data_IF_865162797837
#
_entry.id   IF_865162797837
#
_cell.length_a   1.000
_cell.length_b   1.000
_cell.length_c   1.000
_cell.angle_alpha   90.00
_cell.angle_beta   90.00
_cell.angle_gamma   90.00
#
_symmetry.space_group_name_H-M   'P 1'
#
loop_
_entity.id
_entity.type
_entity.pdbx_description
1 polymer ?
#
# COMPACT_ATOMS: atom_id res chain seq x y z
N UNK A 1 6.98 52.54 49.21
CA UNK A 1 5.65 51.25 48.66
C UNK A 1 5.06 51.56 47.47
N UNK A 2 5.58 50.07 46.96
CA UNK A 2 5.03 48.78 47.23
C UNK A 2 3.46 48.50 47.38
N UNK A 3 3.11 48.05 46.02
CA UNK A 3 1.88 46.62 45.96
C UNK A 3 2.06 46.45 44.81
N UNK A 4 2.43 45.25 44.42
CA UNK A 4 1.74 44.01 44.26
C UNK A 4 0.80 43.87 42.96
N UNK A 5 1.59 43.65 42.13
CA UNK A 5 1.13 42.76 41.12
C UNK A 5 1.44 41.10 41.14
N UNK A 6 0.06 40.49 41.15
CA UNK A 6 -0.33 38.87 41.41
C UNK A 6 0.11 38.29 40.27
N UNK A 7 1.36 37.19 39.92
CA UNK A 7 1.23 36.34 38.62
C UNK A 7 1.04 35.13 38.98
N UNK A 8 -0.30 34.53 38.15
CA UNK A 8 -0.85 33.54 38.49
C UNK A 8 -0.22 32.50 37.25
N UNK A 9 0.73 31.58 37.87
CA UNK A 9 1.51 30.74 36.98
C UNK A 9 0.67 29.02 37.33
N UNK A 10 -0.11 28.83 36.51
CA UNK A 10 -0.82 27.29 36.36
C UNK A 10 0.34 26.38 35.65
N UNK A 11 1.14 25.36 36.38
CA UNK A 11 1.13 24.32 36.40
C UNK A 11 0.31 22.96 36.42
N UNK A 12 0.27 22.53 35.26
CA UNK A 12 -0.13 21.03 35.40
C UNK A 12 0.38 19.92 34.97
N UNK A 13 1.59 19.33 35.45
CA UNK A 13 2.16 18.14 35.26
C UNK A 13 1.27 17.18 35.80
N UNK A 14 0.93 16.07 34.78
CA UNK A 14 0.33 14.75 34.58
C UNK A 14 1.25 14.07 34.35
N UNK A 15 2.05 13.46 34.85
CA UNK A 15 2.78 12.24 34.59
C UNK A 15 1.85 11.03 34.82
N UNK A 16 1.61 10.43 33.22
CA UNK A 16 1.69 8.88 33.85
C UNK A 16 2.93 8.03 34.24
N UNK A 17 2.94 7.14 34.93
CA UNK A 17 4.06 6.31 35.66
C UNK A 17 3.55 5.26 36.01
N UNK A 18 3.15 4.22 34.85
CA UNK A 18 2.83 2.54 35.93
C UNK A 18 3.87 2.05 35.59
N UNK A 19 4.77 1.32 37.08
CA UNK A 19 5.84 1.15 37.53
C UNK A 19 5.44 -0.85 38.30
N UNK A 20 5.83 -1.13 37.57
CA UNK A 20 5.78 -2.87 37.65
C UNK A 20 7.13 -3.15 38.35
N UNK A 21 6.81 -3.70 39.71
CA UNK A 21 7.71 -4.71 40.25
C UNK A 21 7.03 -6.27 40.80
N UNK A 22 8.17 -7.19 40.48
CA UNK A 22 7.42 -8.77 40.82
C UNK A 22 7.41 -9.09 42.45
N UNK A 23 7.03 -10.06 42.35
CA UNK A 23 6.24 -10.92 44.15
C UNK A 23 6.98 -11.91 43.49
N UNK A 24 7.69 -13.28 44.48
CA UNK A 24 8.19 -13.87 45.22
C UNK A 24 7.37 -14.90 45.92
N UNK A 25 7.31 -16.26 45.20
CA UNK A 25 7.31 -17.79 46.11
C UNK A 25 6.54 -17.48 47.71
N UNK A 26 5.46 -18.07 47.67
CA UNK A 26 5.21 -19.44 48.37
C UNK A 26 4.95 -19.15 50.24
N UNK A 27 4.41 -19.83 51.37
CA UNK A 27 3.38 -21.35 50.57
C UNK A 27 2.06 -21.35 51.72
N UNK A 28 1.17 -22.08 51.34
CA UNK A 28 0.44 -22.40 52.14
C UNK A 28 -0.48 -23.58 50.92
N UNK A 29 -1.23 -24.61 51.50
CA UNK A 29 -1.48 -25.63 51.99
C UNK A 29 -2.76 -26.46 51.77
N UNK A 30 -3.09 -27.14 51.20
CA UNK A 30 -3.90 -28.25 51.77
C UNK A 30 -3.85 -29.36 50.15
N UNK A 31 -3.11 -30.79 50.21
CA UNK A 31 -2.99 -31.98 49.66
C UNK A 31 -4.83 -32.29 49.46
N UNK A 32 -5.24 -32.94 48.26
CA UNK A 32 -5.67 -33.72 48.63
C UNK A 32 -5.38 -34.18 46.66
N UNK A 33 -5.04 -35.72 46.87
CA UNK A 33 -4.50 -37.12 46.13
C UNK A 33 -5.50 -37.87 46.38
N UNK A 34 -5.51 -38.30 44.78
CA UNK A 34 -6.19 -39.78 44.26
C UNK A 34 -6.06 -39.75 42.54
N UNK A 35 -5.17 -40.49 42.44
CA UNK A 35 -4.35 -41.38 40.89
C UNK A 35 -6.05 -41.75 40.38
N UNK A 36 -6.32 -41.39 38.82
CA UNK A 36 -5.75 -42.60 37.97
C UNK A 36 -5.84 -42.14 36.76
N UNK A 37 -5.16 -42.60 35.71
CA UNK A 37 -4.85 -42.82 34.06
C UNK A 37 -6.01 -42.83 33.38
N UNK A 38 -6.13 -42.73 32.47
CA UNK A 38 -6.42 -43.14 31.18
C UNK A 38 -5.79 -42.23 30.09
N UNK A 39 -4.96 -42.29 28.93
CA UNK A 39 -4.53 -42.79 28.27
C UNK A 39 -5.34 -42.70 27.11
N UNK A 40 -6.06 -41.74 26.10
CA UNK A 40 -6.44 -41.98 24.53
C UNK A 40 -6.35 -40.95 24.16
N UNK A 41 -6.24 -40.33 22.81
CA UNK A 41 -6.41 -39.21 21.39
C UNK A 41 -5.63 -37.71 21.92
N UNK A 42 -4.31 -38.25 21.72
CA UNK A 42 -3.43 -37.44 21.24
C UNK A 42 -3.47 -37.47 19.51
N UNK A 43 -4.62 -37.21 18.77
CA UNK A 43 -4.48 -37.04 17.55
C UNK A 43 -3.38 -36.36 16.46
N UNK A 44 -2.00 -36.74 16.82
CA UNK A 44 -1.25 -35.93 15.84
C UNK A 44 -1.68 -35.42 14.51
N UNK A 45 -1.96 -34.38 14.85
CA UNK A 45 -2.31 -33.43 13.72
C UNK A 45 -0.53 -32.77 13.63
N UNK A 46 0.23 -33.89 12.43
CA UNK A 46 1.01 -33.48 11.45
C UNK A 46 0.40 -33.50 10.15
N UNK A 47 -0.20 -32.74 10.33
CA UNK A 47 -0.44 -31.85 8.92
C UNK A 47 0.65 -31.86 8.00
N UNK A 48 1.12 -32.49 7.14
CA UNK A 48 2.53 -32.54 6.32
C UNK A 48 1.79 -30.93 5.13
N UNK A 49 2.41 -29.84 5.57
CA UNK A 49 2.69 -28.69 5.08
C UNK A 49 3.86 -29.00 3.93
N UNK A 50 3.59 -29.94 3.42
CA UNK A 50 4.25 -29.92 1.96
C UNK A 50 3.39 -29.24 0.76
N UNK A 51 2.75 -28.12 0.54
CA UNK A 51 2.19 -27.67 -0.37
C UNK A 51 3.23 -27.95 -1.28
N UNK A 52 3.49 -28.61 -2.55
CA UNK A 52 4.57 -28.82 -3.32
C UNK A 52 4.73 -27.25 -4.39
N UNK A 53 6.20 -27.61 -4.98
CA UNK A 53 6.23 -26.66 -5.52
C UNK A 53 5.27 -26.58 -7.21
N UNK A 54 4.57 -27.59 -7.47
CA UNK A 54 3.68 -28.21 -8.49
C UNK A 54 2.82 -27.56 -8.30
N UNK A 55 2.09 -27.39 -6.92
CA UNK A 55 0.49 -26.65 -6.50
C UNK A 55 0.37 -25.15 -6.56
N UNK A 56 1.88 -24.12 -6.80
CA UNK A 56 2.10 -23.20 -6.75
C UNK A 56 1.65 -22.86 -8.44
N UNK A 57 2.65 -23.69 -9.18
CA UNK A 57 2.74 -23.58 -10.69
C UNK A 57 1.81 -23.69 -11.03
N UNK A 58 0.70 -24.32 -10.71
CA UNK A 58 -0.70 -24.97 -11.12
C UNK A 58 -1.50 -23.93 -10.72
N UNK A 59 -1.10 -22.91 -9.56
CA UNK A 59 -2.32 -21.90 -9.42
C UNK A 59 -1.37 -20.53 -9.79
N UNK A 60 -0.18 -20.19 -10.17
CA UNK A 60 0.25 -19.30 -11.23
C UNK A 60 -0.18 -19.27 -12.68
N UNK A 61 -0.59 -20.22 -13.01
CA UNK A 61 -0.85 -20.98 -14.27
C UNK A 61 -2.20 -20.48 -14.65
N UNK A 62 -2.90 -20.62 -12.98
CA UNK A 62 -4.15 -19.91 -13.37
C UNK A 62 -4.64 -18.90 -13.44
N UNK A 63 -3.51 -18.07 -12.22
CA UNK A 63 -3.74 -16.93 -12.72
C UNK A 63 -3.62 -15.56 -14.30
N UNK A 64 -2.82 -16.56 -14.54
CA UNK A 64 -2.04 -16.00 -15.92
C UNK A 64 -3.22 -16.53 -16.82
N UNK A 65 -3.89 -17.55 -16.67
CA UNK A 65 -4.97 -17.89 -17.68
C UNK A 65 -6.41 -16.70 -17.47
N UNK A 66 -6.69 -16.37 -16.09
CA UNK A 66 -7.44 -15.85 -15.66
C UNK A 66 -7.18 -13.99 -15.91
N UNK A 67 -5.89 -14.07 -15.50
CA UNK A 67 -5.65 -12.45 -17.26
C UNK A 67 -5.84 -12.26 -18.06
N UNK A 68 -5.09 -13.13 -18.87
CA UNK A 68 -6.07 -13.24 -20.44
C UNK A 68 -7.43 -13.53 -20.35
N UNK A 69 -7.66 -13.84 -20.23
CA UNK A 69 -9.55 -13.98 -20.21
C UNK A 69 -10.03 -12.53 -20.13
N UNK A 70 -9.44 -11.88 -18.76
CA UNK A 70 -10.00 -10.15 -18.84
C UNK A 70 -9.67 -9.75 -19.99
N UNK A 71 -8.49 -9.95 -20.08
CA UNK A 71 -8.05 -8.63 -21.18
C UNK A 71 -8.94 -9.25 -22.33
N UNK A 72 -9.18 -10.38 -22.51
CA UNK A 72 -9.82 -10.89 -23.82
C UNK A 72 -10.92 -10.07 -23.66
N UNK A 73 -11.85 -9.74 -22.67
CA UNK A 73 -12.89 -9.30 -22.45
C UNK A 73 -13.22 -7.70 -22.55
N UNK A 74 -11.50 -7.20 -22.29
CA UNK A 74 -11.46 -5.78 -22.34
C UNK A 74 -11.75 -5.02 -23.71
N UNK A 75 -12.64 -3.98 -24.19
CA UNK A 75 -12.97 -3.56 -25.13
C UNK A 75 -11.86 -2.44 -26.01
N UNK A 76 -11.49 -1.68 -24.86
CA UNK A 76 -10.21 -1.01 -25.68
C UNK A 76 -8.83 -1.12 -26.48
N UNK A 77 -8.85 -1.55 -27.48
CA UNK A 77 -7.37 -1.99 -28.03
C UNK A 77 -6.67 -1.34 -27.46
N UNK A 78 -6.39 0.03 -27.37
CA UNK A 78 -5.18 0.61 -27.21
C UNK A 78 -4.57 0.50 -25.91
N UNK A 79 -5.39 0.67 -25.35
CA UNK A 79 -5.36 0.24 -23.46
C UNK A 79 -4.89 -1.70 -23.36
N UNK A 80 -5.25 -2.43 -23.89
CA UNK A 80 -5.10 -3.55 -23.55
C UNK A 80 -3.45 -4.00 -24.51
N UNK A 81 -3.06 -3.11 -25.18
CA UNK A 81 -1.43 -3.34 -26.47
C UNK A 81 -0.43 -2.07 -25.53
N UNK A 82 -1.11 -1.38 -24.46
CA UNK A 82 -0.34 -0.17 -24.09
C UNK A 82 0.58 -0.21 -22.73
N UNK A 83 1.53 0.51 -22.07
CA UNK A 83 1.97 0.51 -20.87
C UNK A 83 0.70 0.45 -19.89
N UNK A 84 -0.54 0.85 -19.74
CA UNK A 84 -1.40 0.76 -18.88
C UNK A 84 -2.25 -0.55 -18.79
N UNK A 85 -1.88 -1.22 -19.75
CA UNK A 85 -2.62 -2.68 -19.75
C UNK A 85 -2.74 -3.53 -18.42
N UNK A 86 -2.07 -3.46 -17.36
CA UNK A 86 -2.11 -3.86 -16.08
C UNK A 86 -3.32 -3.57 -15.53
N UNK A 87 -3.24 -1.93 -15.55
CA UNK A 87 -4.39 -1.28 -15.11
C UNK A 87 -5.34 -1.25 -15.12
N UNK A 88 -5.21 -1.50 -16.64
CA UNK A 88 -6.54 -1.67 -17.47
C UNK A 88 -7.08 -2.82 -16.92
N UNK A 89 -6.80 -4.07 -16.76
CA UNK A 89 -7.14 -5.59 -16.62
C UNK A 89 -7.54 -4.90 -15.22
N UNK A 90 -7.11 -4.58 -14.08
CA UNK A 90 -7.19 -4.63 -12.88
C UNK A 90 -8.41 -3.45 -12.50
N UNK A 91 -9.32 -2.56 -13.42
CA UNK A 91 -10.61 -1.79 -13.80
C UNK A 91 -9.76 -0.73 -12.80
N UNK A 92 -8.47 0.31 -13.12
CA UNK A 92 -8.45 1.62 -12.10
C UNK A 92 -7.88 2.64 -13.26
N UNK A 93 -7.90 1.89 -14.59
CA UNK A 93 -7.91 2.69 -15.67
C UNK A 93 -9.28 2.70 -16.63
N UNK A 94 -9.92 3.81 -16.87
CA UNK A 94 -11.18 3.32 -18.12
C UNK A 94 -10.72 4.58 -18.64
N UNK A 95 -12.16 4.08 -19.94
CA UNK A 95 -12.30 5.12 -21.12
C UNK A 95 -13.44 5.84 -20.93
N UNK A 96 -13.46 6.87 -21.33
CA UNK A 96 -14.97 7.97 -21.18
C UNK A 96 -14.34 9.18 -21.82
N UNK A 97 -15.27 9.57 -22.94
CA UNK A 97 -14.80 10.55 -23.96
C UNK A 97 -13.69 10.67 -24.42
N UNK A 98 -13.71 9.80 -25.02
CA UNK A 98 -11.95 10.02 -25.47
C UNK A 98 -10.64 10.57 -23.83
N UNK A 99 -10.97 10.00 -23.31
CA UNK A 99 -10.19 10.29 -22.32
C UNK A 99 -9.92 8.93 -21.58
N UNK A 100 -8.52 8.89 -21.10
CA UNK A 100 -7.94 7.91 -19.90
C UNK A 100 -8.33 8.66 -18.89
N UNK A 101 -9.49 7.91 -18.10
CA UNK A 101 -9.48 7.74 -16.45
C UNK A 101 -8.71 7.28 -15.67
N UNK A 102 -7.92 7.56 -14.67
CA UNK A 102 -7.07 6.49 -13.63
C UNK A 102 -7.86 7.20 -12.67
N UNK A 103 -8.11 6.24 -11.79
CA UNK A 103 -8.17 6.17 -10.33
C UNK A 103 -7.50 5.00 -9.28
N UNK A 104 -6.63 5.08 -8.53
CA UNK A 104 -6.00 4.23 -7.78
C UNK A 104 -6.03 4.67 -6.24
N UNK A 105 -6.47 3.80 -5.50
CA UNK A 105 -6.45 3.69 -4.29
C UNK A 105 -5.37 3.30 -3.36
N UNK A 106 -4.59 4.45 -3.16
CA UNK A 106 -3.41 3.79 -2.16
C UNK A 106 -3.61 3.35 -1.23
N UNK A 107 -3.93 1.86 -0.49
CA UNK A 107 -4.50 1.84 0.66
C UNK A 107 -3.39 0.76 1.69
N UNK A 108 -2.54 0.86 1.09
CA UNK A 108 -1.44 0.08 1.68
C UNK A 108 -0.23 0.94 1.90
N UNK A 109 0.34 1.64 3.27
CA UNK A 109 1.21 2.82 4.03
C UNK A 109 2.64 2.50 4.14
N UNK A 110 2.55 1.16 4.75
CA UNK A 110 3.93 0.17 5.37
C UNK A 110 3.98 -1.26 5.38
N UNK A 111 4.88 -2.07 5.29
CA UNK A 111 4.76 -3.53 4.56
C UNK A 111 3.88 -3.99 6.09
N UNK A 112 4.01 -3.96 7.60
CA UNK A 112 3.11 -4.22 8.42
C UNK A 112 2.65 -3.29 9.36
N UNK A 113 1.54 -2.89 8.91
CA UNK A 113 1.12 -2.14 9.97
C UNK A 113 0.39 -2.19 10.86
N UNK A 114 0.03 -3.40 11.28
CA UNK A 114 -0.34 -4.27 12.08
C UNK A 114 -1.83 -2.94 12.84
N UNK A 115 -2.82 -2.54 12.13
CA UNK A 115 -3.64 -1.47 12.11
C UNK A 115 -4.87 -1.76 10.99
N UNK A 116 -6.09 -1.49 11.77
CA UNK A 116 -6.99 -1.64 10.90
C UNK A 116 -6.98 -1.00 9.81
N UNK A 117 -7.09 -2.00 8.40
CA UNK A 117 -7.01 -1.52 7.00
C UNK A 117 -8.04 -0.29 6.24
N UNK A 118 -8.05 0.45 7.05
CA UNK A 118 -9.37 1.66 6.92
C UNK A 118 -8.82 3.13 6.51
N UNK A 119 -7.39 3.03 6.15
CA UNK A 119 -7.32 4.16 5.75
C UNK A 119 -6.32 4.14 3.83
N UNK A 120 -6.96 5.07 3.54
CA UNK A 120 -7.08 5.19 1.69
C UNK A 120 -6.43 6.81 1.21
N UNK A 121 -5.25 7.23 0.11
CA UNK A 121 -5.29 8.15 -0.39
C UNK A 121 -5.85 7.88 -2.07
N UNK A 122 -6.68 7.97 -2.25
CA UNK A 122 -7.01 7.97 -3.73
C UNK A 122 -6.39 9.17 -4.78
N UNK A 123 -6.09 8.54 -5.80
CA UNK A 123 -5.38 10.02 -6.78
C UNK A 123 -6.08 9.30 -8.35
N UNK A 124 -6.88 10.74 -8.50
CA UNK A 124 -7.61 10.56 -9.73
C UNK A 124 -6.91 11.11 -10.48
N UNK A 125 -6.73 11.30 -12.23
CA UNK A 125 -6.44 11.83 -13.18
C UNK A 125 -6.97 11.24 -14.07
N UNK A 126 -6.41 12.25 -15.39
CA UNK A 126 -7.51 12.22 -16.63
C UNK A 126 -6.46 12.42 -18.00
N UNK A 127 -6.40 12.24 -18.84
CA UNK A 127 -6.22 12.46 -20.02
C UNK A 127 -6.48 12.11 -21.41
N UNK A 128 -6.08 12.57 -22.35
CA UNK A 128 -6.76 12.53 -23.78
C UNK A 128 -6.10 11.05 -24.02
N UNK A 129 -6.71 10.41 -24.58
CA UNK A 129 -6.52 9.37 -25.44
C UNK A 129 -6.69 9.46 -27.00
N UNK A 130 -5.93 9.71 -28.21
CA UNK A 130 -5.93 9.85 -29.00
C UNK A 130 -5.14 8.01 -29.87
N UNK A 131 -5.06 8.74 -31.00
CA UNK A 131 -4.17 6.85 -31.45
C UNK A 131 -3.36 5.73 -31.02
N UNK A 132 -2.92 6.49 -30.44
CA UNK A 132 -1.81 5.93 -29.46
C UNK A 132 -1.79 6.66 -27.72
N UNK A 133 -1.37 5.63 -27.08
CA UNK A 133 -1.03 6.11 -25.55
C UNK A 133 0.36 6.74 -25.62
N UNK A 134 -0.40 8.04 -24.93
CA UNK A 134 0.82 9.47 -24.74
C UNK A 134 0.55 9.82 -23.33
N UNK A 135 1.69 10.03 -22.48
CA UNK A 135 1.90 10.43 -21.16
C UNK A 135 1.87 12.08 -21.32
N UNK A 136 1.08 13.27 -20.89
CA UNK A 136 1.13 14.15 -21.00
C UNK A 136 2.17 14.56 -20.24
N UNK A 137 3.11 15.76 -20.24
CA UNK A 137 3.87 16.50 -20.12
C UNK A 137 3.36 16.93 -18.62
N UNK A 138 2.13 17.46 -19.00
CA UNK A 138 1.25 18.20 -17.03
C UNK A 138 0.04 17.68 -16.88
N UNK A 139 0.14 16.75 -15.84
CA UNK A 139 -1.06 15.88 -15.42
C UNK A 139 -1.77 16.92 -14.31
N UNK A 140 -2.95 17.05 -14.54
CA UNK A 140 -3.84 17.49 -13.43
C UNK A 140 -4.33 16.32 -12.67
N UNK A 141 -4.49 16.30 -11.47
CA UNK A 141 -5.06 15.04 -10.26
C UNK A 141 -5.66 16.14 -9.27
N UNK A 142 -6.73 15.13 -8.79
CA UNK A 142 -7.57 15.32 -6.95
C UNK A 142 -6.52 13.79 -6.60
N UNK A 143 -5.96 14.43 -5.13
CA UNK A 143 -5.60 13.29 -4.02
C UNK A 143 -7.08 13.49 -3.03
N UNK A 144 -7.83 12.31 -2.83
CA UNK A 144 -8.61 12.24 -1.81
C UNK A 144 -8.22 11.23 -0.45
N UNK A 145 -7.65 11.68 0.57
CA UNK A 145 -7.60 11.06 1.80
C UNK A 145 -8.91 11.09 2.50
N UNK A 146 -8.88 9.85 2.90
CA UNK A 146 -10.29 9.14 3.52
C UNK A 146 -10.08 7.74 4.63
N UNK A 147 -10.95 7.72 5.23
CA UNK A 147 -11.38 6.30 6.07
C UNK A 147 -10.95 6.72 7.34
N UNK A 148 -9.73 5.74 8.10
CA UNK A 148 -9.48 5.87 9.46
C UNK A 148 -8.37 7.11 9.61
N UNK A 149 -8.65 8.35 9.61
CA UNK A 149 -8.10 9.72 9.21
C UNK A 149 -8.82 10.70 10.28
N UNK A 150 -7.97 11.57 10.65
CA UNK A 150 -8.83 12.27 11.74
C UNK A 150 -9.71 13.61 11.00
N UNK A 151 -9.32 13.40 9.91
CA UNK A 151 -10.21 14.68 9.00
C UNK A 151 -9.74 14.19 7.56
N UNK A 152 -10.83 13.47 6.54
CA UNK A 152 -10.96 13.54 4.89
C UNK A 152 -10.61 15.22 4.57
N UNK A 153 -9.74 14.53 3.41
CA UNK A 153 -9.10 15.66 2.72
C UNK A 153 -8.97 15.58 1.18
N UNK A 154 -9.35 16.54 0.77
CA UNK A 154 -9.52 16.46 -0.65
C UNK A 154 -7.89 17.73 -1.21
N UNK A 155 -7.69 17.25 -2.19
CA UNK A 155 -6.52 18.49 -2.77
C UNK A 155 -6.50 18.08 -4.66
N UNK A 156 -6.17 19.28 -5.00
CA UNK A 156 -6.41 19.45 -6.76
C UNK A 156 -4.70 19.67 -6.94
N UNK A 157 -3.68 19.13 -7.49
CA UNK A 157 -2.70 19.79 -8.19
C UNK A 157 -2.10 19.53 -9.70
N UNK A 158 -0.96 19.93 -10.04
CA UNK A 158 -0.74 19.51 -11.01
C UNK A 158 0.99 18.67 -11.26
N UNK A 159 1.06 17.10 -11.78
CA UNK A 159 2.28 16.66 -11.64
C UNK A 159 2.88 17.38 -12.90
N UNK A 160 4.39 17.36 -12.95
CA UNK A 160 4.67 17.44 -13.97
C UNK A 160 6.05 16.23 -14.64
N UNK A 161 5.86 15.48 -15.96
CA UNK A 161 6.55 14.86 -16.13
C UNK A 161 7.95 14.86 -15.94
N UNK A 162 8.53 13.78 -15.20
CA UNK A 162 10.04 13.65 -14.77
C UNK A 162 11.41 12.54 -15.38
N UNK A 163 10.64 11.58 -15.44
CA UNK A 163 10.93 10.82 -16.24
C UNK A 163 10.18 9.34 -17.29
N UNK A 164 10.45 9.31 -18.38
CA UNK A 164 9.54 8.52 -19.44
C UNK A 164 10.19 7.10 -20.14
N UNK A 165 10.03 6.09 -19.50
CA UNK A 165 11.10 4.60 -20.21
C UNK A 165 10.09 3.72 -20.52
N UNK A 166 10.24 2.65 -21.04
CA UNK A 166 9.35 1.85 -21.59
C UNK A 166 8.91 0.34 -20.44
N UNK A 167 9.61 1.09 -19.24
CA UNK A 167 9.04 0.17 -17.89
C UNK A 167 8.75 1.64 -17.28
N UNK A 168 9.06 2.35 -16.51
CA UNK A 168 8.21 3.34 -15.65
C UNK A 168 8.63 4.89 -16.20
N UNK A 169 7.15 5.42 -15.56
CA UNK A 169 6.34 6.74 -15.83
C UNK A 169 7.18 7.35 -14.19
N UNK A 170 7.95 8.22 -14.04
CA UNK A 170 7.56 9.20 -12.86
C UNK A 170 7.27 10.65 -13.01
N UNK A 171 5.96 11.00 -12.64
CA UNK A 171 5.76 12.09 -12.06
C UNK A 171 6.22 12.74 -10.91
N UNK A 172 6.10 14.24 -10.90
CA UNK A 172 6.32 14.90 -9.38
C UNK A 172 5.71 16.36 -9.33
N UNK A 173 4.74 16.50 -8.15
CA UNK A 173 4.49 17.40 -8.04
C UNK A 173 4.94 18.29 -7.11
N UNK A 174 5.47 19.99 -7.48
CA UNK A 174 5.73 20.60 -6.52
C UNK A 174 5.66 21.14 -5.12
N UNK A 175 4.42 21.31 -6.02
CA UNK A 175 2.99 22.02 -4.73
C UNK A 175 3.11 21.71 -3.20
N UNK A 176 2.74 20.03 -3.32
CA UNK A 176 2.74 18.97 -3.02
C UNK A 176 3.74 18.14 -2.38
N UNK A 177 4.79 18.08 -2.80
CA UNK A 177 6.00 16.97 -2.64
C UNK A 177 5.52 16.17 -2.68
N UNK A 178 4.95 15.43 -4.13
CA UNK A 178 3.90 13.84 -4.59
C UNK A 178 5.30 13.86 -5.32
N UNK A 179 5.30 12.49 -5.28
CA UNK A 179 6.30 11.44 -6.63
C UNK A 179 5.06 10.49 -6.83
N UNK A 180 4.33 10.04 -7.95
CA UNK A 180 3.56 9.23 -8.69
C UNK A 180 4.48 8.31 -9.70
N UNK A 181 4.44 7.27 -9.28
CA UNK A 181 5.23 6.34 -10.06
C UNK A 181 4.61 5.42 -10.68
N UNK A 182 4.09 5.15 -12.07
CA UNK A 182 3.80 4.12 -12.72
C UNK A 182 4.56 2.93 -13.43
N UNK A 183 4.46 1.65 -13.17
CA UNK A 183 4.99 0.64 -13.75
C UNK A 183 4.36 -0.38 -14.69
N UNK A 184 4.46 -0.24 -16.21
CA UNK A 184 4.48 -1.24 -17.44
C UNK A 184 4.08 -2.33 -16.48
N UNK A 185 4.77 -3.38 -15.50
CA UNK A 185 4.17 -4.54 -15.13
C UNK A 185 4.74 -4.62 -13.72
N UNK A 186 3.49 -5.12 -12.96
CA UNK A 186 3.77 -6.15 -11.98
C UNK A 186 5.04 -6.69 -11.26
N UNK A 187 5.15 -7.07 -12.54
CA UNK A 187 6.74 -8.55 -12.06
C UNK A 187 7.53 -7.97 -11.40
N UNK A 188 8.70 -6.50 -11.68
CA UNK A 188 9.64 -6.21 -10.78
C UNK A 188 9.33 -6.08 -9.26
N UNK A 189 8.39 -5.05 -9.58
CA UNK A 189 7.97 -4.32 -8.11
C UNK A 189 7.19 -4.92 -7.15
N UNK A 190 6.20 -5.84 -7.55
CA UNK A 190 4.70 -6.78 -7.13
C UNK A 190 3.87 -5.46 -7.17
N UNK A 191 4.08 -4.43 -7.60
CA UNK A 191 2.79 -3.31 -8.21
C UNK A 191 2.88 -2.55 -9.21
N UNK A 192 2.02 -2.05 -10.16
CA UNK A 192 2.01 -0.91 -11.01
C UNK A 192 2.11 0.39 -10.64
N UNK A 193 2.05 0.55 -9.66
CA UNK A 193 2.19 2.09 -9.08
C UNK A 193 2.76 2.06 -7.36
N UNK A 194 3.86 2.96 -7.32
CA UNK A 194 3.91 3.51 -5.89
C UNK A 194 3.52 5.08 -6.05
N UNK A 195 3.01 5.44 -4.93
CA UNK A 195 2.84 6.82 -4.68
C UNK A 195 3.83 7.77 -3.16
N UNK A 196 4.55 8.51 -3.71
CA UNK A 196 5.63 8.67 -2.29
C UNK A 196 5.31 10.43 -1.90
N UNK A 197 5.37 10.98 -0.54
CA UNK A 197 4.75 11.94 0.00
C UNK A 197 5.52 12.50 0.77
N UNK A 198 5.95 13.89 0.56
CA UNK A 198 6.58 14.61 1.53
C UNK A 198 8.61 14.50 0.96
N UNK A 199 8.85 14.21 -0.21
CA UNK A 199 9.99 13.59 -0.80
C UNK A 199 10.31 14.92 -1.80
N UNK A 200 11.22 15.25 -1.95
CA UNK A 200 11.92 16.84 -2.51
C UNK A 200 11.62 16.03 -4.05
N UNK A 201 11.89 17.07 -5.05
CA UNK A 201 11.96 16.62 -6.70
C UNK A 201 13.22 15.92 -7.21
N UNK A 202 13.39 15.04 -7.29
CA UNK A 202 14.58 13.94 -8.28
C UNK A 202 14.69 13.38 -7.23
N UNK A 203 14.49 13.11 -5.44
CA UNK A 203 14.76 11.91 -4.96
C UNK A 203 14.01 10.54 -5.23
N UNK A 204 13.39 10.52 -5.95
CA UNK A 204 13.14 9.17 -6.88
C UNK A 204 13.11 9.43 -8.30
N UNK A 205 13.43 8.41 -8.74
CA UNK A 205 14.15 8.26 -10.38
C UNK A 205 14.17 6.85 -10.65
N UNK A 206 14.82 6.50 -12.31
CA UNK A 206 14.86 5.81 -12.75
C UNK A 206 16.21 4.53 -11.82
N UNK A 207 17.03 5.04 -11.59
CA UNK A 207 18.24 4.74 -10.94
C UNK A 207 17.87 4.19 -9.77
N UNK A 208 17.11 4.53 -9.10
CA UNK A 208 16.64 4.29 -7.65
C UNK A 208 15.67 3.30 -7.12
N UNK A 209 14.20 3.73 -8.05
CA UNK A 209 12.81 3.12 -7.70
C UNK A 209 12.63 1.71 -7.43
N UNK A 210 13.34 0.61 -8.28
CA UNK A 210 13.33 -0.46 -7.99
C UNK A 210 14.23 -1.30 -7.14
N UNK A 211 14.88 -0.44 -6.21
CA UNK A 211 16.01 -0.33 -4.82
C UNK A 211 15.40 0.24 -3.58
N UNK A 212 14.92 0.82 -3.49
CA UNK A 212 13.78 1.32 -2.57
C UNK A 212 12.90 0.90 -1.71
N UNK A 213 12.21 -0.12 -1.99
CA UNK A 213 11.86 -1.12 -1.05
C UNK A 213 12.68 -1.84 -0.83
N UNK A 214 13.78 -2.21 -1.56
CA UNK A 214 14.75 -3.65 -0.69
C UNK A 214 15.32 -3.37 0.37
N UNK A 215 15.89 -1.81 -0.03
CA UNK A 215 16.40 -1.37 0.92
C UNK A 215 15.88 -0.36 2.14
N UNK A 216 14.84 -0.82 2.31
CA UNK A 216 14.02 -0.51 3.17
C UNK A 216 14.25 -0.76 4.79
N UNK A 217 14.16 -0.35 5.77
CA UNK A 217 14.43 -0.17 7.07
C UNK A 217 14.10 0.44 8.08
N UNK A 218 13.20 -0.76 8.78
CA UNK A 218 11.91 0.33 9.99
C UNK A 218 12.66 0.84 10.86
N UNK A 219 13.86 0.65 11.26
CA UNK A 219 14.97 1.24 12.35
C UNK A 219 15.37 2.39 11.54
N UNK A 220 15.34 2.74 10.75
CA UNK A 220 15.91 4.03 10.14
C UNK A 220 14.79 5.23 9.60
N UNK A 221 14.62 5.76 10.40
CA UNK A 221 13.67 7.16 10.80
C UNK A 221 13.68 7.41 9.14
N UNK A 222 14.91 8.00 7.99
CA UNK A 222 15.25 8.08 6.88
C UNK A 222 14.99 7.15 5.88
N UNK A 223 14.28 5.90 6.23
CA UNK A 223 13.63 4.80 5.18
C UNK A 223 12.81 5.87 4.40
N UNK A 224 12.53 5.10 3.23
CA UNK A 224 11.72 5.54 2.39
C UNK A 224 10.46 4.56 2.18
N UNK A 225 9.37 4.74 2.20
CA UNK A 225 8.02 3.43 2.07
C UNK A 225 7.45 4.33 1.01
N UNK A 226 6.54 4.20 -0.14
CA UNK A 226 5.99 4.27 -0.80
C UNK A 226 4.29 3.94 -0.53
N UNK A 227 3.34 4.18 -0.66
CA UNK A 227 1.95 4.05 -0.70
C UNK A 227 2.10 3.23 -1.77
N UNK A 228 1.13 1.71 -1.26
CA UNK A 228 0.85 1.31 -2.59
C UNK A 228 -0.57 0.69 -2.15
N UNK A 229 -1.18 0.18 -3.42
CA UNK A 229 -2.42 -0.41 -4.14
C UNK A 229 -2.42 -1.67 -3.48
N UNK A 230 -3.76 -2.54 -2.84
CA UNK A 230 -4.01 -3.71 -2.69
C UNK A 230 -4.15 -4.27 -4.29
N UNK A 231 -5.15 -3.04 -4.76
CA UNK A 231 -5.63 -3.84 -6.17
C UNK A 231 -4.82 -3.89 -7.42
N UNK A 232 -3.59 -3.13 -7.13
CA UNK A 232 -2.56 -3.31 -8.24
C UNK A 232 -1.52 -4.13 -7.96
N UNK A 233 -1.44 -4.63 -6.36
CA UNK A 233 -0.30 -5.71 -5.61
C UNK A 233 -1.06 -7.08 -5.61
N UNK A 234 -2.38 -7.63 -5.65
CA UNK A 234 -2.72 -8.98 -5.59
C UNK A 234 -2.65 -9.73 -7.03
N UNK A 235 -2.48 -10.75 -6.98
CA UNK A 235 -2.34 -12.14 -7.57
C UNK A 235 -3.77 -12.30 -8.00
N UNK A 236 -4.59 -12.22 -7.17
CA UNK A 236 -6.23 -12.65 -7.29
C UNK A 236 -6.87 -12.34 -8.52
N UNK A 237 -6.69 -12.43 -9.74
CA UNK A 237 -7.03 -12.12 -10.87
C UNK A 237 -8.51 -12.43 -10.99
N UNK A 238 -9.46 -13.05 -10.08
CA UNK A 238 -10.60 -13.47 -10.15
C UNK A 238 -11.24 -12.05 -9.47
N UNK A 239 -10.84 -10.93 -8.65
CA UNK A 239 -11.49 -9.89 -8.35
C UNK A 239 -11.80 -9.21 -9.48
N UNK A 240 -11.51 -9.28 -10.77
CA UNK A 240 -11.29 -8.52 -11.85
C UNK A 240 -11.95 -9.18 -12.57
N UNK A 241 -12.93 -10.18 -12.70
CA UNK A 241 -13.75 -10.55 -13.11
C UNK A 241 -15.13 -9.73 -13.48
N UNK A 242 -15.64 -9.46 -14.43
CA UNK A 242 -16.79 -9.01 -14.75
C UNK A 242 -17.74 -9.19 -15.59
#
# INVERSE_FOLDING_TARGET
>A
MRQLLAFLTILVLYSCRQQSEPAKTSPNGTLLDSSAISTDLITDEKENNKTTEKQFDDWGKYQDALRNEILKGKKNKILKESFLQEMYIRNVVTISNDSVLVNIPFNIHEPDCGAPDAYSTDIHFSFKLDDKLLFPKKLSFTEYEHGCVDQERKLSGSFELLEETPNEVIYYSTQYKRTLVLFRSNKENGTTAFYFTGLGKNKINRQNVYTIIQEYNDEDENSIYPFTSWVLTTNEYENFIR
#
